data_IF_406334938824
#
_entry.id   IF_406334938824
#
_cell.length_a   1.000
_cell.length_b   1.000
_cell.length_c   1.000
_cell.angle_alpha   90.00
_cell.angle_beta   90.00
_cell.angle_gamma   90.00
#
_symmetry.space_group_name_H-M   'P 1'
#
loop_
_entity.id
_entity.type
_entity.pdbx_description
1 polymer ?
#
# COMPACT_ATOMS: atom_id res chain seq x y z
N UNK A 1 -22.01 -54.31 -17.43
CA UNK A 1 -20.68 -54.15 -18.05
C UNK A 1 -20.64 -52.91 -18.86
N UNK A 2 -20.32 -51.68 -17.88
CA UNK A 2 -19.27 -50.81 -18.66
C UNK A 2 -18.73 -50.87 -20.35
N UNK A 3 -18.92 -49.64 -20.38
CA UNK A 3 -17.49 -49.12 -20.93
C UNK A 3 -17.66 -47.64 -21.05
N UNK A 4 -17.49 -46.90 -20.38
CA UNK A 4 -17.41 -44.76 -21.10
C UNK A 4 -16.23 -45.10 -21.27
N UNK A 5 -16.52 -43.78 -22.69
CA UNK A 5 -15.50 -43.42 -23.29
C UNK A 5 -15.02 -42.31 -23.25
N UNK A 6 -14.00 -41.62 -23.15
CA UNK A 6 -13.43 -40.08 -22.59
C UNK A 6 -13.23 -39.77 -23.66
N UNK A 7 -13.55 -38.14 -23.79
CA UNK A 7 -13.32 -37.11 -24.71
C UNK A 7 -12.60 -36.49 -23.51
N UNK A 8 -11.05 -36.57 -24.38
CA UNK A 8 -10.07 -35.41 -24.08
C UNK A 8 -10.16 -34.16 -24.23
N UNK A 9 -10.11 -33.36 -23.42
CA UNK A 9 -9.24 -31.84 -23.33
C UNK A 9 -8.30 -31.20 -22.36
N UNK A 10 -7.10 -31.79 -23.26
CA UNK A 10 -5.83 -31.20 -22.22
C UNK A 10 -6.20 -29.50 -21.79
N UNK A 11 -6.67 -29.03 -21.38
CA UNK A 11 -6.57 -27.58 -20.97
C UNK A 11 -4.99 -27.44 -20.28
N UNK A 12 -3.85 -26.67 -21.40
CA UNK A 12 -3.06 -26.47 -20.68
C UNK A 12 -2.94 -25.39 -19.79
N UNK A 13 -2.42 -25.51 -18.58
CA UNK A 13 -2.25 -24.83 -17.12
C UNK A 13 -0.94 -24.09 -17.43
N UNK A 14 -1.09 -22.79 -17.94
CA UNK A 14 -0.25 -21.87 -18.28
C UNK A 14 0.31 -21.43 -17.03
N UNK A 15 1.25 -21.94 -16.51
CA UNK A 15 1.95 -21.46 -14.88
C UNK A 15 2.76 -20.60 -15.30
N UNK A 16 2.23 -19.60 -15.13
CA UNK A 16 2.79 -18.33 -14.82
C UNK A 16 3.97 -17.78 -13.65
N UNK A 17 4.69 -18.28 -13.47
CA UNK A 17 5.92 -18.37 -12.62
C UNK A 17 6.11 -16.43 -12.18
N UNK A 18 5.58 -16.17 -11.70
CA UNK A 18 5.75 -14.43 -11.26
C UNK A 18 6.82 -14.92 -10.30
N UNK A 19 8.15 -14.60 -10.74
CA UNK A 19 9.49 -14.81 -10.12
C UNK A 19 8.87 -13.59 -8.81
N UNK A 20 8.53 -13.42 -7.50
CA UNK A 20 8.70 -12.77 -6.75
C UNK A 20 9.91 -12.43 -6.39
N UNK A 21 10.44 -11.12 -6.65
CA UNK A 21 11.49 -10.09 -6.53
C UNK A 21 11.05 -9.79 -5.02
N UNK A 22 12.42 -9.71 -4.05
CA UNK A 22 11.95 -9.46 -2.65
C UNK A 22 11.28 -7.92 -2.98
N UNK A 23 10.73 -7.08 -3.13
CA UNK A 23 10.91 -5.86 -3.34
C UNK A 23 11.57 -5.13 -1.37
N UNK A 24 12.43 -5.15 -1.96
CA UNK A 24 13.36 -4.02 -0.57
C UNK A 24 12.35 -3.06 -0.26
N UNK A 25 12.00 -3.54 1.37
CA UNK A 25 11.47 -2.23 1.92
C UNK A 25 11.50 -0.61 1.83
N UNK A 26 11.58 -0.11 0.72
CA UNK A 26 12.00 1.32 0.57
C UNK A 26 11.04 2.66 1.23
N UNK A 27 11.19 2.95 2.43
CA UNK A 27 10.76 4.13 2.93
C UNK A 27 11.12 5.19 1.77
N UNK A 28 9.91 6.08 1.35
CA UNK A 28 10.48 7.08 0.41
C UNK A 28 10.22 8.30 1.27
N UNK A 29 11.18 9.23 1.04
CA UNK A 29 11.11 10.69 1.82
C UNK A 29 11.41 11.88 0.89
N UNK A 30 10.07 12.70 0.50
CA UNK A 30 10.02 13.53 -0.30
C UNK A 30 9.52 14.75 0.23
N UNK A 31 9.75 16.40 -0.50
CA UNK A 31 8.73 17.86 -0.25
C UNK A 31 7.72 17.74 -0.47
N UNK A 32 6.74 17.86 -0.27
CA UNK A 32 5.39 17.85 -0.67
C UNK A 32 4.72 18.86 -0.08
N UNK A 33 4.28 19.96 -0.66
CA UNK A 33 2.91 20.78 -0.08
C UNK A 33 3.58 21.85 1.13
N UNK A 34 5.13 22.07 1.02
CA UNK A 34 5.30 22.90 2.32
C UNK A 34 5.93 22.15 3.67
N UNK A 35 5.49 20.52 3.46
CA UNK A 35 5.91 19.51 4.32
C UNK A 35 6.99 18.24 4.03
N UNK A 36 6.92 18.23 4.68
CA UNK A 36 8.22 16.72 4.65
C UNK A 36 7.06 15.72 4.62
N UNK A 37 7.06 14.82 3.54
CA UNK A 37 5.88 13.26 3.38
C UNK A 37 7.28 12.37 3.43
N UNK A 38 6.90 11.19 4.45
CA UNK A 38 7.80 9.79 4.49
C UNK A 38 6.63 8.74 4.50
N UNK A 39 7.14 8.09 3.13
CA UNK A 39 5.41 6.76 3.09
C UNK A 39 6.56 5.41 2.47
N UNK A 40 5.73 4.55 2.54
CA UNK A 40 5.71 3.18 1.85
C UNK A 40 4.52 2.65 2.02
N UNK A 41 4.67 2.07 0.36
CA UNK A 41 3.21 1.38 -0.29
C UNK A 41 3.86 -0.08 -0.36
N UNK A 42 4.34 -1.03 0.19
CA UNK A 42 5.19 -2.13 -0.09
C UNK A 42 4.40 -3.33 0.58
N UNK A 43 4.50 -4.25 -0.35
CA UNK A 43 3.69 -5.44 0.55
C UNK A 43 4.13 -5.99 1.74
N UNK A 44 5.23 -5.71 2.73
CA UNK A 44 5.25 -5.65 3.98
C UNK A 44 5.06 -3.96 4.87
N UNK A 45 5.24 -3.57 4.27
CA UNK A 45 5.30 -1.95 4.84
C UNK A 45 4.36 -0.74 4.15
N UNK A 46 3.31 -0.54 4.86
CA UNK A 46 2.16 0.16 4.15
C UNK A 46 2.39 1.53 5.62
N UNK A 47 2.52 2.56 5.65
CA UNK A 47 2.77 3.60 6.37
C UNK A 47 3.08 4.43 5.14
N UNK A 48 2.31 6.15 6.34
CA UNK A 48 2.36 7.34 5.99
C UNK A 48 2.66 8.20 6.85
N UNK A 49 3.70 9.16 6.97
CA UNK A 49 4.49 10.15 7.67
C UNK A 49 4.44 11.31 7.28
N UNK A 50 3.69 12.50 7.81
CA UNK A 50 3.46 14.16 6.97
C UNK A 50 3.96 15.47 8.24
N UNK A 51 4.66 15.47 8.00
CA UNK A 51 5.43 17.10 8.80
C UNK A 51 4.56 18.18 8.16
N UNK A 52 4.31 18.92 8.87
CA UNK A 52 4.24 20.34 8.78
C UNK A 52 4.33 21.35 9.56
N UNK A 53 5.51 21.92 9.33
CA UNK A 53 5.45 22.93 10.56
C UNK A 53 4.65 24.32 10.91
N UNK A 54 3.72 24.99 9.38
CA UNK A 54 3.26 25.78 9.54
C UNK A 54 1.46 25.63 9.79
N UNK A 55 1.05 24.59 9.13
CA UNK A 55 -0.53 24.39 9.03
C UNK A 55 -0.74 22.85 9.07
N UNK A 56 -2.06 22.80 9.49
CA UNK A 56 -2.69 21.89 10.35
C UNK A 56 -3.06 20.32 8.92
N UNK A 57 -2.42 19.25 9.37
CA UNK A 57 -2.31 18.05 8.25
C UNK A 57 -2.57 17.05 8.47
N UNK A 58 -2.67 15.78 7.66
CA UNK A 58 -2.30 14.90 7.68
C UNK A 58 -2.17 13.64 6.99
N UNK A 59 -1.93 12.27 7.47
CA UNK A 59 -1.43 10.94 7.13
C UNK A 59 -2.35 10.24 6.78
N UNK A 60 -2.44 9.48 5.39
CA UNK A 60 -3.68 8.51 5.64
C UNK A 60 -3.11 7.43 4.77
N UNK A 61 -3.47 5.92 4.98
CA UNK A 61 -3.11 5.12 4.11
C UNK A 61 -4.42 4.01 3.98
N UNK A 62 -4.56 3.85 2.65
CA UNK A 62 -5.34 2.61 2.75
C UNK A 62 -4.75 1.40 1.45
N UNK A 63 -5.32 0.25 1.98
CA UNK A 63 -5.16 -1.11 1.12
C UNK A 63 -6.89 -1.44 0.15
N UNK A 64 -6.51 -2.59 -0.30
CA UNK A 64 -7.85 -3.04 -1.00
C UNK A 64 -9.08 -3.21 0.39
N UNK A 65 -8.78 -3.39 1.59
CA UNK A 65 -10.25 -3.96 3.00
C UNK A 65 -10.46 -3.14 4.04
N UNK A 66 -9.16 -1.81 4.12
CA UNK A 66 -9.11 -0.75 4.96
C UNK A 66 -8.63 0.26 4.29
N UNK A 67 -8.94 1.49 5.46
CA UNK A 67 -8.50 2.83 5.00
C UNK A 67 -8.11 3.48 6.54
N UNK A 68 -6.42 3.80 6.74
CA UNK A 68 -6.78 4.68 8.16
C UNK A 68 -5.98 5.91 8.14
N UNK A 69 -6.49 6.91 8.78
CA UNK A 69 -6.57 7.80 8.97
C UNK A 69 -5.49 8.75 10.11
N UNK A 70 -4.78 9.40 10.53
CA UNK A 70 -4.25 9.96 11.38
C UNK A 70 -5.07 10.96 12.29
N UNK A 71 -6.20 11.41 11.33
CA UNK A 71 -6.50 12.50 11.65
C UNK A 71 -5.80 13.80 11.17
N UNK A 72 -6.68 15.16 11.44
CA UNK A 72 -6.15 16.30 11.49
C UNK A 72 -5.25 16.55 12.42
N UNK A 73 -3.82 16.68 12.30
CA UNK A 73 -3.09 17.12 13.13
C UNK A 73 -2.60 18.85 12.83
N UNK A 74 -2.50 19.32 14.08
CA UNK A 74 -2.28 20.59 14.66
C UNK A 74 -0.69 20.96 13.70
N UNK A 75 -0.42 22.20 13.21
CA UNK A 75 0.83 22.59 12.92
C UNK A 75 2.12 21.54 14.19
N UNK A 76 4.04 21.77 13.26
CA UNK A 76 4.53 21.05 14.38
C UNK A 76 3.89 19.44 14.92
N UNK A 77 3.46 19.01 14.43
CA UNK A 77 2.65 17.37 15.48
C UNK A 77 2.43 16.46 13.92
N UNK A 78 3.46 15.38 14.13
CA UNK A 78 3.50 14.67 13.32
C UNK A 78 2.30 14.16 13.27
N UNK A 79 1.72 13.47 11.78
CA UNK A 79 0.65 13.19 11.14
C UNK A 79 1.44 11.53 10.71
N UNK A 80 0.98 10.38 11.74
CA UNK A 80 1.34 9.13 11.14
C UNK A 80 0.20 8.13 11.21
N UNK A 81 -0.14 7.35 9.96
CA UNK A 81 -0.89 6.54 9.77
C UNK A 81 -0.17 5.21 8.96
N UNK A 82 -0.31 3.97 10.02
CA UNK A 82 0.05 3.06 9.14
C UNK A 82 -1.14 1.80 9.16
N UNK A 83 -1.15 0.74 8.19
CA UNK A 83 -1.91 -0.59 8.14
C UNK A 83 -0.89 -1.59 8.04
N UNK A 84 -1.41 -3.29 7.71
CA UNK A 84 -0.93 -4.18 7.70
C UNK A 84 -0.82 -3.94 6.00
N UNK A 85 0.19 -4.39 5.56
CA UNK A 85 0.57 -4.45 3.81
C UNK A 85 -0.25 -5.13 3.21
N UNK A 86 -1.32 -5.07 2.35
CA UNK A 86 -1.80 -5.80 1.23
C UNK A 86 -1.02 -6.85 -0.10
N UNK A 87 -1.28 -7.50 -0.12
CA UNK A 87 -0.57 -8.35 -1.39
C UNK A 87 -0.48 -7.23 -2.78
N UNK A 88 -1.79 -6.51 -3.02
CA UNK A 88 -1.62 -5.16 -3.53
C UNK A 88 -2.54 -4.21 -3.55
N UNK A 89 -2.96 -2.77 -4.17
CA UNK A 89 -3.66 -2.02 -3.68
C UNK A 89 -3.35 -0.76 -2.60
N UNK A 90 -1.63 -1.08 -1.90
CA UNK A 90 -1.83 -0.44 -0.99
C UNK A 90 -1.41 1.22 -1.65
N UNK A 91 -1.86 1.71 -0.99
CA UNK A 91 -1.36 3.21 -0.99
C UNK A 91 -1.57 4.11 0.16
N UNK A 92 -0.30 5.03 0.09
CA UNK A 92 -0.46 5.54 0.97
C UNK A 92 -0.51 7.63 0.76
N UNK A 93 -1.05 8.38 1.87
CA UNK A 93 -1.52 10.13 1.35
C UNK A 93 -1.09 10.64 2.35
N UNK A 94 -1.28 12.19 1.80
CA UNK A 94 -0.94 13.06 2.65
C UNK A 94 -2.02 14.04 2.29
N UNK A 95 -2.14 14.77 3.30
CA UNK A 95 -2.64 16.72 3.32
C UNK A 95 -2.90 17.53 4.10
N UNK A 96 -3.00 18.45 3.42
CA UNK A 96 -2.51 19.96 4.45
C UNK A 96 -3.60 21.24 3.95
N UNK A 97 -4.07 21.94 4.83
CA UNK A 97 -4.89 23.10 5.13
C UNK A 97 -4.38 24.34 5.69
#
# INVERSE_FOLDING_TARGET
MKTSRKFLSAAALAAAVLLATPMAANAVTVSKGGGTWTYSAEAKNLYSQYQHHSRTHKATVENLSQRHSSGWRPKGVLATAALSASLFGNKAYWDVI
#
